data_IF_417207967497
#
_entry.id   IF_417207967497
#
_cell.length_a   1.000
_cell.length_b   1.000
_cell.length_c   1.000
_cell.angle_alpha   90.00
_cell.angle_beta   90.00
_cell.angle_gamma   90.00
#
_symmetry.space_group_name_H-M   'P 1'
#
loop_
_entity.id
_entity.type
_entity.pdbx_description
1 polymer ?
#
# COMPACT_ATOMS: atom_id res chain seq x y z
N UNK A 1 -0.93 7.32 -9.20
CA UNK A 1 -1.98 7.36 -10.35
C UNK A 1 -1.93 6.45 -11.60
N UNK A 2 -0.96 6.87 -12.31
CA UNK A 2 -0.07 6.40 -13.21
C UNK A 2 -0.26 4.55 -13.13
N UNK A 3 -0.46 4.34 -12.40
CA UNK A 3 -0.51 2.69 -12.32
C UNK A 3 -1.49 2.12 -12.32
N UNK A 4 -2.87 2.56 -12.07
CA UNK A 4 -4.23 2.47 -12.12
C UNK A 4 -4.49 2.53 -13.18
N UNK A 5 -4.18 3.83 -14.00
CA UNK A 5 -4.15 3.76 -15.41
C UNK A 5 -3.90 3.16 -16.29
N UNK A 6 -2.78 2.05 -16.28
CA UNK A 6 -2.60 1.10 -17.41
C UNK A 6 -2.91 0.36 -17.31
N UNK A 7 -4.17 -0.10 -15.76
CA UNK A 7 -4.07 -1.67 -15.94
C UNK A 7 -5.25 -1.50 -16.38
N UNK A 8 -5.74 -2.52 -17.47
CA UNK A 8 -6.80 -3.38 -18.27
C UNK A 8 -7.78 -3.93 -17.21
N UNK A 9 -7.46 -4.88 -16.28
CA UNK A 9 -8.46 -6.09 -15.80
C UNK A 9 -9.09 -5.00 -14.04
N UNK A 10 -10.31 -4.20 -14.49
CA UNK A 10 -11.03 -3.86 -13.32
C UNK A 10 -11.61 -4.25 -12.42
N UNK A 11 -11.55 -5.93 -12.49
CA UNK A 11 -11.97 -6.91 -11.24
C UNK A 11 -10.77 -6.88 -10.46
N UNK A 12 -9.69 -6.74 -10.56
CA UNK A 12 -8.52 -6.76 -9.34
C UNK A 12 -9.48 -6.67 -8.20
N UNK A 13 -8.51 -7.24 -6.94
CA UNK A 13 -9.28 -7.05 -5.67
C UNK A 13 -7.80 -6.28 -5.19
N UNK A 14 -7.91 -4.87 -4.62
CA UNK A 14 -6.90 -4.28 -4.04
C UNK A 14 -7.33 -3.72 -3.17
N UNK A 15 -6.27 -3.91 -2.12
CA UNK A 15 -6.29 -3.52 -0.96
C UNK A 15 -5.38 -1.76 -0.40
N UNK A 16 -5.90 -1.47 -0.26
CA UNK A 16 -5.03 -0.01 0.30
C UNK A 16 -5.13 0.52 1.83
N UNK A 17 -3.78 -0.26 2.68
CA UNK A 17 -3.81 -0.21 3.94
C UNK A 17 -3.50 1.44 4.69
N UNK A 18 -3.76 2.22 5.86
CA UNK A 18 -4.20 3.71 5.81
C UNK A 18 -4.19 4.13 5.09
N UNK A 19 -5.40 4.26 4.44
CA UNK A 19 -5.66 5.14 3.41
C UNK A 19 -6.16 6.51 3.50
N UNK A 20 -6.06 7.10 4.74
CA UNK A 20 -6.47 8.41 5.50
C UNK A 20 -7.77 8.72 4.88
N UNK A 21 -7.34 10.01 3.90
CA UNK A 21 -8.07 11.13 2.87
C UNK A 21 -9.20 9.86 2.08
N UNK A 22 -8.46 8.47 1.42
CA UNK A 22 -8.96 7.59 0.53
C UNK A 22 -8.87 8.18 -1.07
N UNK A 23 -7.92 9.02 -1.39
CA UNK A 23 -7.85 9.59 -2.57
C UNK A 23 -7.37 8.65 -3.65
N UNK A 24 -6.09 7.61 -3.28
CA UNK A 24 -6.30 6.47 -4.23
C UNK A 24 -7.26 5.58 -4.48
N UNK A 25 -7.73 5.40 -3.44
CA UNK A 25 -9.69 4.52 -3.41
C UNK A 25 -10.24 5.08 -4.04
N UNK A 26 -10.53 6.56 -3.88
CA UNK A 26 -11.67 7.66 -5.16
C UNK A 26 -11.35 7.20 -6.33
N UNK A 27 -9.79 7.55 -6.57
CA UNK A 27 -9.55 7.65 -7.63
C UNK A 27 -9.41 6.12 -8.37
N UNK A 28 -9.27 5.48 -7.62
CA UNK A 28 -9.45 3.79 -8.74
C UNK A 28 -10.76 3.20 -8.81
N UNK A 29 -11.55 3.41 -7.76
CA UNK A 29 -13.67 3.48 -7.79
C UNK A 29 -14.06 4.17 -9.05
N UNK A 30 -13.25 5.50 -9.61
CA UNK A 30 -13.93 6.53 -10.27
C UNK A 30 -13.09 5.48 -11.47
N UNK A 31 -12.21 5.28 -11.92
CA UNK A 31 -11.79 4.20 -12.91
C UNK A 31 -12.20 3.09 -13.27
N UNK A 32 -12.87 2.23 -12.77
CA UNK A 32 -14.08 1.58 -12.64
C UNK A 32 -13.40 0.81 -12.10
N UNK A 33 -12.66 0.10 -11.17
CA UNK A 33 -11.92 -1.04 -10.49
C UNK A 33 -13.44 -1.25 -9.51
N UNK A 34 -13.75 -2.97 -9.70
CA UNK A 34 -15.17 -2.92 -8.45
C UNK A 34 -14.57 -3.46 -7.46
N UNK A 35 -13.84 -3.86 -7.34
CA UNK A 35 -13.18 -4.42 -5.71
C UNK A 35 -11.91 -3.96 -5.27
N UNK A 36 -11.57 -2.34 -4.73
CA UNK A 36 -10.92 -1.64 -4.18
C UNK A 36 -11.82 -1.18 -2.74
N UNK A 37 -10.70 -1.97 -1.86
CA UNK A 37 -10.60 -1.55 -0.33
C UNK A 37 -10.16 -0.88 0.29
N UNK A 38 -10.58 0.57 1.10
CA UNK A 38 -10.19 1.25 2.12
C UNK A 38 -9.98 0.50 3.20
N UNK A 39 -8.79 0.94 3.83
CA UNK A 39 -8.43 0.18 5.19
C UNK A 39 -8.09 1.53 6.32
N UNK A 40 -8.58 1.52 6.72
CA UNK A 40 -7.45 2.80 7.92
C UNK A 40 -8.00 2.00 9.45
N UNK A 41 -7.54 2.51 10.95
CA UNK A 41 -7.64 2.11 12.13
C UNK A 41 -8.68 3.86 12.60
N UNK A 42 -7.98 4.71 11.93
CA UNK A 42 -8.86 5.87 12.76
C UNK A 42 -9.93 5.91 12.10
N UNK A 43 -11.14 6.00 13.15
CA UNK A 43 -12.62 5.83 13.02
C UNK A 43 -12.60 7.31 12.13
N UNK A 44 -11.79 8.41 12.44
CA UNK A 44 -11.30 9.59 12.05
C UNK A 44 -12.07 10.06 10.48
N UNK A 45 -10.92 9.01 10.04
CA UNK A 45 -10.06 8.87 8.62
C UNK A 45 -11.29 8.42 8.00
N UNK A 46 -11.96 7.10 8.48
CA UNK A 46 -12.93 6.52 7.91
C UNK A 46 -14.55 7.45 7.89
N UNK A 47 -14.63 8.09 8.68
CA UNK A 47 -16.02 9.29 8.70
C UNK A 47 -16.01 9.91 7.97
N UNK A 48 -14.66 10.58 7.96
CA UNK A 48 -14.06 11.58 6.45
C UNK A 48 -14.53 11.28 5.22
N UNK A 49 -13.59 9.89 4.98
CA UNK A 49 -13.43 8.73 3.76
C UNK A 49 -15.21 8.79 3.43
N UNK A 50 -16.01 8.46 4.57
CA UNK A 50 -17.21 7.89 3.91
C UNK A 50 -18.46 9.31 3.79
N UNK A 51 -18.24 10.36 4.44
CA UNK A 51 -18.57 11.51 3.96
C UNK A 51 -18.51 12.31 2.36
N UNK A 52 -17.55 11.75 1.89
CA UNK A 52 -16.55 12.35 0.49
C UNK A 52 -17.44 11.49 -0.50
N UNK A 53 -17.43 10.24 0.22
CA UNK A 53 -18.04 9.23 -0.66
C UNK A 53 -18.90 8.14 -0.89
N UNK A 54 -20.24 9.23 -0.72
CA UNK A 54 -20.92 8.40 -0.55
C UNK A 54 -21.64 7.10 -1.09
N UNK A 55 -21.33 7.07 -2.56
CA UNK A 55 -22.03 5.70 -2.76
C UNK A 55 -20.81 4.81 -3.22
N UNK A 56 -19.64 4.98 -2.21
CA UNK A 56 -18.38 4.28 -2.09
C UNK A 56 -19.16 2.59 -0.89
N UNK A 57 -18.89 1.15 -1.34
CA UNK A 57 -19.54 0.50 -0.58
C UNK A 57 -19.39 0.33 0.25
N UNK A 58 -19.82 0.09 1.60
CA UNK A 58 -19.54 0.15 3.17
C UNK A 58 -18.78 -1.46 3.37
N UNK A 59 -19.19 -2.63 2.38
CA UNK A 59 -18.56 -3.60 3.03
C UNK A 59 -17.18 -3.66 2.32
N UNK A 60 -16.59 -2.61 1.57
CA UNK A 60 -15.21 -2.37 1.61
C UNK A 60 -14.51 -1.65 2.00
N UNK A 61 -15.23 -0.98 3.34
CA UNK A 61 -14.41 0.04 4.48
C UNK A 61 -14.23 -1.20 5.30
N UNK A 62 -12.71 -1.48 5.33
CA UNK A 62 -12.28 -2.01 6.20
C UNK A 62 -11.58 -1.20 7.98
N UNK A 63 -12.38 -0.80 8.51
CA UNK A 63 -11.87 -0.21 10.33
C UNK A 63 -11.16 -1.26 11.05
N UNK A 64 -10.06 -1.42 10.76
CA UNK A 64 -9.47 -2.00 11.64
C UNK A 64 -7.98 -2.18 11.48
N UNK A 65 -7.43 -2.68 13.00
CA UNK A 65 -6.00 -2.63 12.59
C UNK A 65 -5.36 -3.72 11.35
N UNK A 66 -4.09 -3.38 10.61
CA UNK A 66 -3.57 -3.91 9.40
C UNK A 66 -3.44 -5.30 9.83
N UNK A 67 -2.52 -5.46 10.95
CA UNK A 67 -1.87 -7.16 11.70
C UNK A 67 -3.13 -7.77 12.07
N UNK A 68 -4.30 -7.06 12.20
CA UNK A 68 -5.28 -7.99 13.10
C UNK A 68 -6.37 -8.01 11.83
N UNK A 69 -5.93 -8.09 10.41
CA UNK A 69 -7.20 -7.91 9.49
C UNK A 69 -6.90 -9.72 8.79
N UNK A 70 -8.15 -10.77 9.48
CA UNK A 70 -8.54 -12.14 9.74
C UNK A 70 -8.65 -12.39 7.93
N UNK A 71 -7.96 -12.10 7.00
CA UNK A 71 -7.84 -12.69 5.15
C UNK A 71 -6.67 -13.71 4.89
N UNK A 72 -6.54 -14.17 3.96
CA UNK A 72 -5.95 -14.85 3.72
C UNK A 72 -5.73 -15.65 2.04
N UNK A 73 -4.91 -14.81 1.47
CA UNK A 73 -5.29 -15.10 -0.09
C UNK A 73 -6.21 -14.16 -0.83
N UNK A 74 -6.62 -12.87 -0.66
CA UNK A 74 -7.85 -12.66 -0.65
C UNK A 74 -7.94 -11.36 -2.00
N UNK A 75 -6.54 -10.59 -1.85
CA UNK A 75 -6.06 -9.39 -2.63
C UNK A 75 -5.15 -9.74 -3.83
N UNK A 76 -5.28 -9.34 -4.56
CA UNK A 76 -4.40 -9.68 -5.64
C UNK A 76 -3.24 -8.49 -6.05
N UNK A 77 -3.57 -7.22 -5.69
CA UNK A 77 -2.99 -6.00 -5.11
C UNK A 77 -2.75 -5.07 -4.08
N UNK A 78 -1.71 -5.20 -3.29
CA UNK A 78 -1.53 -4.23 -1.87
C UNK A 78 -1.31 -2.38 -2.85
N UNK A 79 -1.88 -1.52 -2.62
CA UNK A 79 -1.19 -0.44 -2.50
C UNK A 79 -0.38 0.09 -1.81
N UNK A 80 0.91 0.59 -1.61
CA UNK A 80 1.38 1.09 -0.41
C UNK A 80 1.73 2.71 -0.84
N UNK A 81 0.93 3.39 0.10
CA UNK A 81 1.52 4.67 -0.29
C UNK A 81 1.29 5.15 1.43
N UNK A 82 2.68 5.46 2.26
CA UNK A 82 3.08 5.79 3.16
C UNK A 82 1.96 5.37 4.38
N UNK A 83 1.63 3.97 4.43
CA UNK A 83 1.54 3.07 5.44
C UNK A 83 2.85 2.63 6.41
N UNK A 84 3.86 1.79 4.90
CA UNK A 84 4.85 1.07 5.67
C UNK A 84 5.77 2.06 6.44
N UNK A 85 5.63 3.21 6.19
CA UNK A 85 6.77 4.36 6.82
C UNK A 85 6.13 4.83 8.21
N UNK A 86 5.01 4.66 8.43
CA UNK A 86 3.98 4.85 9.51
C UNK A 86 4.29 3.82 10.78
N UNK A 87 5.07 2.45 10.08
CA UNK A 87 4.70 1.41 10.83
C UNK A 87 6.82 1.33 11.70
N UNK A 88 7.29 1.24 12.72
CA UNK A 88 7.95 1.00 13.36
C UNK A 88 8.76 -0.14 12.54
N UNK A 89 10.24 0.65 12.42
CA UNK A 89 11.37 -0.53 12.01
C UNK A 89 10.71 -2.23 12.88
N UNK A 90 10.49 -2.08 13.49
CA UNK A 90 10.55 -3.39 14.54
C UNK A 90 9.70 -4.53 13.96
N UNK A 91 8.91 -3.69 12.98
CA UNK A 91 7.07 -4.22 12.96
C UNK A 91 7.60 -4.80 11.28
N UNK A 92 8.87 -4.18 10.42
CA UNK A 92 8.66 -4.63 8.76
C UNK A 92 8.68 -6.01 8.20
N UNK A 93 9.28 -6.89 9.72
CA UNK A 93 9.20 -7.91 8.93
C UNK A 93 7.86 -9.00 9.24
N UNK A 94 7.11 -8.22 10.26
CA UNK A 94 5.78 -8.92 10.28
C UNK A 94 5.03 -8.04 9.47
N UNK A 95 5.16 -7.39 8.99
CA UNK A 95 4.50 -6.57 7.56
C UNK A 95 4.40 -7.43 6.12
N UNK A 96 5.75 -7.55 5.99
CA UNK A 96 6.07 -8.50 5.36
C UNK A 96 5.35 -9.86 5.47
N UNK A 97 5.39 -10.60 6.31
CA UNK A 97 4.78 -12.23 6.42
C UNK A 97 2.89 -11.40 6.52
N UNK A 98 3.10 -10.42 6.63
CA UNK A 98 1.11 -10.32 6.53
C UNK A 98 0.47 -9.65 5.04
N UNK A 99 1.26 -9.00 4.56
CA UNK A 99 1.29 -8.61 2.97
C UNK A 99 1.31 -9.57 2.08
N UNK A 100 2.36 -10.84 2.56
CA UNK A 100 2.37 -12.16 2.10
C UNK A 100 1.05 -13.08 2.06
N UNK A 101 0.86 -12.98 3.19
CA UNK A 101 -0.58 -13.92 3.88
C UNK A 101 -1.89 -13.55 3.34
N UNK A 102 -2.36 -11.98 2.81
CA UNK A 102 -3.43 -11.49 2.49
C UNK A 102 -3.34 -11.78 1.19
N UNK A 103 -2.15 -11.49 0.02
CA UNK A 103 -2.05 -11.73 -1.23
C UNK A 103 -2.39 -13.25 -1.88
N UNK A 104 -3.25 -12.96 -3.26
CA UNK A 104 -3.23 -14.29 -3.62
C UNK A 104 -1.45 -14.65 -4.49
N UNK A 105 -1.87 -15.94 -4.66
CA UNK A 105 -0.58 -16.36 -5.70
C UNK A 105 -0.35 -15.46 -6.72
N UNK A 106 0.70 -15.07 -7.07
CA UNK A 106 1.45 -13.72 -7.83
C UNK A 106 0.58 -12.63 -7.56
N UNK A 107 0.13 -12.33 -6.45
CA UNK A 107 0.01 -11.54 -6.40
C UNK A 107 0.85 -10.05 -5.85
N UNK A 108 0.47 -8.81 -5.78
CA UNK A 108 1.54 -7.06 -6.09
C UNK A 108 1.71 -6.81 -5.03
N UNK A 109 2.54 -6.26 -4.23
CA UNK A 109 2.37 -5.04 -4.20
C UNK A 109 3.05 -3.77 -4.89
N UNK A 110 2.31 -2.86 -4.98
CA UNK A 110 2.84 -1.43 -5.79
C UNK A 110 2.92 -0.34 -4.66
N UNK A 111 3.97 0.50 -5.11
CA UNK A 111 3.34 1.75 -4.09
C UNK A 111 5.30 2.47 -3.92
N UNK A 112 5.11 3.23 -2.82
CA UNK A 112 6.16 4.01 -3.00
C UNK A 112 6.57 3.86 -0.93
N UNK A 113 8.01 4.40 -0.65
CA UNK A 113 8.46 3.79 0.20
C UNK A 113 9.52 5.18 0.53
N UNK A 114 10.00 5.42 1.72
CA UNK A 114 10.71 6.41 1.58
C UNK A 114 12.48 6.01 1.58
N UNK A 115 12.78 6.32 0.59
CA UNK A 115 14.51 5.78 0.77
C UNK A 115 15.37 6.95 1.06
N UNK A 116 15.22 7.92 2.58
CA UNK A 116 15.79 8.36 3.06
C UNK A 116 15.76 7.95 4.28
N UNK A 117 16.77 8.33 5.40
CA UNK A 117 16.56 8.59 6.83
C UNK A 117 16.07 9.89 7.47
N UNK A 118 15.31 10.07 7.82
CA UNK A 118 14.79 11.06 8.42
C UNK A 118 15.46 11.52 10.06
N UNK A 119 16.60 12.76 10.16
CA UNK A 119 16.94 13.17 11.85
C UNK A 119 15.94 13.06 12.36
N UNK A 120 15.15 12.49 12.83
CA UNK A 120 14.37 12.42 13.71
C UNK A 120 13.26 11.06 13.66
N UNK A 121 12.81 11.00 15.56
CA UNK A 121 12.20 9.36 15.39
C UNK A 121 11.06 9.93 14.35
N UNK A 122 10.66 8.60 14.25
CA UNK A 122 9.53 8.44 13.40
C UNK A 122 8.36 8.23 13.84
N UNK A 123 7.10 8.73 13.72
CA UNK A 123 6.93 8.56 11.85
C UNK A 123 7.28 9.73 11.39
N UNK A 124 7.47 9.62 9.90
CA UNK A 124 7.26 8.65 9.10
C UNK A 124 9.05 8.05 9.33
N UNK A 125 8.76 6.48 9.30
CA UNK A 125 10.35 6.14 9.00
C UNK A 125 10.65 5.60 8.15
N UNK A 126 11.81 6.25 7.98
CA UNK A 126 12.70 5.86 5.82
C UNK A 126 13.87 4.71 6.05
N UNK A 127 14.56 4.61 4.82
CA UNK A 127 15.59 3.69 4.96
C UNK A 127 15.98 3.70 3.55
N UNK A 128 16.85 2.78 3.17
CA UNK A 128 17.03 2.30 1.91
C UNK A 128 16.83 1.09 1.22
N UNK A 129 17.41 0.89 -0.34
CA UNK A 129 17.17 0.28 -1.13
C UNK A 129 17.70 -1.04 -0.85
N UNK A 130 19.23 -1.23 -0.34
CA UNK A 130 19.42 -2.36 0.17
C UNK A 130 18.85 -3.32 1.06
N UNK A 131 18.47 -2.12 2.53
CA UNK A 131 17.49 -2.82 3.21
C UNK A 131 16.43 -3.34 2.82
N UNK A 132 15.29 -2.84 1.85
CA UNK A 132 14.08 -3.29 1.98
C UNK A 132 14.46 -4.40 0.53
N UNK A 133 15.75 -4.48 -0.21
CA UNK A 133 15.61 -5.60 -1.36
C UNK A 133 15.72 -7.09 -0.28
N UNK A 134 16.51 -6.51 1.00
CA UNK A 134 16.77 -7.47 1.97
C UNK A 134 15.80 -8.01 2.97
N UNK A 135 14.95 -7.02 2.82
CA UNK A 135 13.59 -7.66 3.55
C UNK A 135 12.35 -8.19 2.67
N UNK A 136 12.36 -8.04 1.44
CA UNK A 136 11.65 -8.37 0.66
C UNK A 136 11.60 -9.49 0.40
N UNK A 137 13.24 -10.10 -0.34
CA UNK A 137 13.78 -10.43 -1.22
C UNK A 137 13.23 -12.11 -0.88
N UNK A 138 13.08 -12.56 0.11
CA UNK A 138 12.87 -13.81 0.85
C UNK A 138 11.05 -14.38 0.43
N UNK A 139 10.56 -13.31 0.10
CA UNK A 139 9.25 -13.68 -0.14
C UNK A 139 8.56 -13.30 -1.34
N UNK A 140 9.23 -11.97 -1.96
CA UNK A 140 8.75 -11.62 -3.05
C UNK A 140 10.11 -11.69 -4.15
N UNK A 141 9.50 -12.09 -5.91
CA UNK A 141 10.03 -10.99 -6.49
C UNK A 141 10.03 -9.66 -6.56
N UNK A 142 11.59 -8.86 -6.85
CA UNK A 142 11.63 -7.61 -7.20
C UNK A 142 11.44 -7.43 -8.35
N UNK A 143 10.22 -6.94 -8.79
CA UNK A 143 10.24 -6.39 -10.39
C UNK A 143 10.81 -4.96 -10.58
N UNK A 144 10.69 -4.13 -9.58
CA UNK A 144 11.27 -2.58 -9.47
C UNK A 144 11.48 -2.30 -7.86
N UNK A 145 12.39 -1.82 -7.67
CA UNK A 145 13.04 -0.93 -6.54
C UNK A 145 13.99 -0.06 -6.50
N UNK A 146 13.47 1.03 -7.05
CA UNK A 146 14.33 1.86 -7.73
C UNK A 146 14.08 3.82 -7.32
N UNK A 147 14.83 4.38 -7.45
CA UNK A 147 14.29 5.87 -6.66
C UNK A 147 13.17 6.28 -8.58
N UNK A 148 12.10 6.57 -7.32
CA UNK A 148 10.69 7.47 -7.96
C UNK A 148 10.89 9.09 -8.50
N UNK A 149 11.17 8.68 -10.16
CA UNK A 149 11.20 10.00 -11.46
C UNK A 149 9.83 10.62 -11.37
N UNK A 150 8.85 10.09 -10.54
CA UNK A 150 7.59 11.10 -10.64
C UNK A 150 6.45 11.43 -9.18
N UNK A 151 7.84 11.66 -8.29
CA UNK A 151 7.45 11.99 -6.94
C UNK A 151 6.81 13.54 -7.07
N UNK A 152 5.99 14.03 -6.11
CA UNK A 152 5.53 15.33 -6.47
C UNK A 152 7.38 16.55 -5.55
N UNK A 153 7.09 17.79 -6.33
CA UNK A 153 8.33 18.40 -5.79
C UNK A 153 9.20 18.14 -4.65
N UNK A 154 7.97 18.42 -3.72
CA UNK A 154 8.87 17.95 -2.08
C UNK A 154 9.35 16.80 -1.56
N UNK A 155 8.96 15.94 -2.41
CA UNK A 155 9.46 14.25 -2.43
C UNK A 155 10.12 13.94 -3.21
N UNK A 156 11.16 14.26 -4.21
CA UNK A 156 11.78 14.29 -5.36
C UNK A 156 12.99 13.86 -4.91
N UNK A 157 13.19 12.57 -5.24
CA UNK A 157 14.32 11.93 -5.00
C UNK A 157 14.67 11.32 -3.16
N UNK A 158 13.65 11.56 -3.00
CA UNK A 158 13.52 10.77 -1.33
C UNK A 158 11.89 9.57 -1.43
N UNK A 159 11.61 9.12 -2.70
CA UNK A 159 10.72 8.45 -2.50
C UNK A 159 11.49 7.02 -3.54
N UNK A 160 11.41 5.60 -3.08
CA UNK A 160 11.51 4.70 -3.86
C UNK A 160 10.07 4.25 -4.34
N UNK A 161 10.05 3.65 -5.58
CA UNK A 161 9.20 3.25 -6.32
C UNK A 161 9.05 1.66 -5.84
N UNK A 162 7.82 0.76 -5.95
CA UNK A 162 8.23 -0.94 -5.51
C UNK A 162 6.97 -1.15 -6.30
N UNK A 163 7.76 -2.37 -7.22
CA UNK A 163 6.68 -3.62 -7.81
C UNK A 163 7.36 -4.57 -7.23
N UNK A 164 6.55 -5.42 -6.62
CA UNK A 164 6.96 -6.77 -5.70
C UNK A 164 5.94 -7.71 -6.03
N UNK A 165 6.16 -9.06 -6.52
CA UNK A 165 5.60 -10.21 -7.15
C UNK A 165 5.60 -10.91 -5.55
N UNK A 166 4.59 -12.02 -4.97
CA UNK A 166 4.66 -13.07 -4.62
C UNK A 166 5.21 -14.19 -4.73
N UNK A 167 5.71 -14.71 -4.52
CA UNK A 167 6.80 -15.77 -4.63
C UNK A 167 5.67 -17.15 -4.48
N UNK A 168 5.36 -17.63 -5.38
CA UNK A 168 4.83 -19.09 -5.57
C UNK A 168 5.28 -20.29 -4.24
#
# INVERSE_FOLDING_TARGET
KNWFDIQENKNLSILIPGAGSGYEVSYAHQLGFKKVFYMDISSEAVNLFKSKNTSFPENRILSTVFFDLNLSSYFDVIIEQTFFCAQSPSKRVKYVKKTYDLLRKKGQIVGLLFGINFQKDGPPFGGDIMEYQKLFEQKYEINKLQICNTSIPERAGSEIWMELTKKS
#
